data_IF_488943147401
#
_entry.id   IF_488943147401
#
_cell.length_a   1.000
_cell.length_b   1.000
_cell.length_c   1.000
_cell.angle_alpha   90.00
_cell.angle_beta   90.00
_cell.angle_gamma   90.00
#
_symmetry.space_group_name_H-M   'P 1'
#
loop_
_entity.id
_entity.type
_entity.pdbx_description
1 polymer ?
#
# COMPACT_ATOMS: atom_id res chain seq x y z
N UNK A 1 -12.08 10.72 -6.46
CA UNK A 1 -13.20 11.24 -5.17
C UNK A 1 -14.33 10.07 -4.98
N UNK A 2 -14.83 10.04 -6.17
CA UNK A 2 -16.22 9.01 -6.37
C UNK A 2 -15.52 7.39 -5.68
N UNK A 3 -14.13 6.78 -6.39
CA UNK A 3 -14.27 5.28 -5.69
C UNK A 3 -14.08 5.62 -4.11
N UNK A 4 -13.45 6.09 -3.50
CA UNK A 4 -13.09 6.77 -2.05
C UNK A 4 -14.40 6.54 -1.35
N UNK A 5 -15.29 7.87 -1.49
CA UNK A 5 -16.73 8.26 -1.92
C UNK A 5 -17.56 6.95 -0.88
N UNK A 6 -17.59 6.15 -2.41
CA UNK A 6 -18.44 5.13 -2.56
C UNK A 6 -17.97 3.83 -1.80
N UNK A 7 -17.14 3.88 -1.72
CA UNK A 7 -16.02 2.90 -0.38
C UNK A 7 -16.51 3.32 0.93
N UNK A 8 -16.39 4.61 1.39
CA UNK A 8 -16.53 5.17 2.28
C UNK A 8 -18.14 4.57 3.12
N UNK A 9 -19.29 5.02 1.73
CA UNK A 9 -20.37 4.94 1.92
C UNK A 9 -21.03 3.47 2.07
N UNK A 10 -19.80 2.74 2.15
CA UNK A 10 -20.33 1.04 1.72
C UNK A 10 -20.12 1.04 3.11
N UNK A 11 -19.07 1.41 3.42
CA UNK A 11 -18.31 0.54 4.73
C UNK A 11 -19.54 1.17 5.97
N UNK A 12 -19.86 2.98 6.32
CA UNK A 12 -20.78 3.13 7.12
C UNK A 12 -22.17 2.78 6.59
N UNK A 13 -22.40 2.13 5.78
CA UNK A 13 -23.82 1.19 5.90
C UNK A 13 -23.51 -0.29 6.27
N UNK A 14 -22.28 -0.93 5.82
CA UNK A 14 -22.34 -2.39 6.50
C UNK A 14 -21.90 -2.04 7.70
N UNK A 15 -21.52 -0.78 8.70
CA UNK A 15 -21.37 -1.06 10.39
C UNK A 15 -22.71 -0.60 10.87
N UNK A 16 -23.11 -0.04 10.14
CA UNK A 16 -25.16 0.39 10.72
C UNK A 16 -25.34 -1.20 11.11
N UNK A 17 -25.16 -2.37 10.04
CA UNK A 17 -25.84 -3.54 9.78
C UNK A 17 -24.77 -4.87 10.77
N UNK A 18 -23.86 -4.17 10.73
CA UNK A 18 -22.94 -4.99 11.99
C UNK A 18 -22.81 -4.42 13.50
N UNK A 19 -23.98 -3.63 13.60
CA UNK A 19 -23.92 -3.11 14.89
C UNK A 19 -23.18 -2.52 15.28
N UNK A 20 -21.84 -1.92 14.58
CA UNK A 20 -20.87 -1.91 15.14
C UNK A 20 -20.93 0.04 15.44
N UNK A 21 -21.58 0.11 15.08
CA UNK A 21 -21.95 1.94 15.79
C UNK A 21 -22.55 1.89 17.11
N UNK A 22 -23.28 0.72 17.29
CA UNK A 22 -24.24 0.75 18.56
C UNK A 22 -23.17 0.40 19.53
N UNK A 23 -21.76 -0.73 19.55
CA UNK A 23 -21.04 -1.05 19.92
C UNK A 23 -19.79 0.05 20.80
N UNK A 24 -19.27 0.79 20.03
CA UNK A 24 -18.52 1.61 19.42
C UNK A 24 -18.39 2.28 21.09
N UNK A 25 -17.34 2.86 21.81
CA UNK A 25 -17.37 3.01 23.12
C UNK A 25 -16.00 4.02 22.68
N UNK A 26 -15.95 5.36 23.04
CA UNK A 26 -15.12 6.25 22.87
C UNK A 26 -13.96 6.16 23.78
N UNK A 27 -14.55 5.55 24.74
CA UNK A 27 -13.55 5.58 26.26
C UNK A 27 -12.16 4.37 25.34
N UNK A 28 -12.25 3.62 24.40
CA UNK A 28 -11.55 2.64 24.33
C UNK A 28 -10.82 3.31 23.33
N UNK A 29 -10.85 4.67 22.69
CA UNK A 29 -10.05 5.08 21.50
C UNK A 29 -9.07 5.84 22.22
N UNK A 30 -8.13 5.22 22.37
CA UNK A 30 -6.65 5.85 22.14
C UNK A 30 -6.11 7.03 21.90
N UNK A 31 -5.08 7.65 22.17
CA UNK A 31 -5.05 8.84 21.78
C UNK A 31 -3.52 8.32 20.26
N UNK A 32 -3.00 7.16 20.80
CA UNK A 32 -2.26 6.26 19.49
C UNK A 32 -3.01 5.75 18.53
N UNK A 33 -4.49 5.31 18.40
CA UNK A 33 -5.46 5.38 17.67
C UNK A 33 -5.96 6.23 16.96
N UNK A 34 -5.92 7.29 17.47
CA UNK A 34 -6.51 8.80 17.00
C UNK A 34 -5.53 9.02 15.63
N UNK A 35 -4.35 9.04 16.43
CA UNK A 35 -3.08 9.55 15.21
C UNK A 35 -2.51 8.59 14.42
N UNK A 36 -2.86 7.79 14.66
CA UNK A 36 -2.71 6.33 13.10
C UNK A 36 -3.83 6.48 12.63
N UNK A 37 -4.79 6.65 12.53
CA UNK A 37 -6.28 7.11 11.91
C UNK A 37 -5.90 8.15 11.22
N UNK A 38 -5.57 9.43 11.99
CA UNK A 38 -5.14 10.71 11.03
C UNK A 38 -4.29 10.17 9.97
N UNK A 39 -3.20 9.67 10.66
CA UNK A 39 -1.89 9.09 9.25
C UNK A 39 -2.72 8.55 7.90
N UNK A 40 -3.23 7.20 8.20
CA UNK A 40 -3.63 6.41 7.09
C UNK A 40 -4.47 7.46 6.51
N UNK A 41 -5.15 8.09 6.95
CA UNK A 41 -6.38 9.30 5.89
C UNK A 41 -5.58 10.24 5.48
N UNK A 42 -4.85 10.97 5.92
CA UNK A 42 -3.84 11.55 4.55
C UNK A 42 -2.74 10.66 4.15
N UNK A 43 -1.41 10.23 4.70
CA UNK A 43 -0.94 9.47 4.04
C UNK A 43 -1.24 7.96 3.33
N UNK A 44 -1.92 7.20 4.23
CA UNK A 44 -1.84 6.24 3.26
C UNK A 44 -3.31 5.68 2.85
N UNK A 45 -4.19 7.03 2.69
CA UNK A 45 -5.14 6.96 1.77
C UNK A 45 -5.43 7.99 0.41
N UNK A 46 -5.98 9.49 1.07
CA UNK A 46 -5.39 10.56 0.42
C UNK A 46 -3.80 10.82 -1.02
N UNK A 47 -2.99 11.05 -0.07
CA UNK A 47 -1.95 11.11 -1.12
C UNK A 47 -1.38 9.86 -1.57
N UNK A 48 -1.75 8.34 -0.84
CA UNK A 48 -1.09 7.54 -1.73
C UNK A 48 -1.99 7.24 -3.07
N UNK A 49 -3.47 7.47 -2.87
CA UNK A 49 -4.34 7.17 -3.51
C UNK A 49 -4.14 8.25 -4.76
N UNK A 50 -3.93 9.66 -4.37
CA UNK A 50 -3.75 10.50 -5.39
C UNK A 50 -2.65 10.33 -6.06
N UNK A 51 -1.45 9.96 -5.79
CA UNK A 51 -0.07 10.17 -6.42
C UNK A 51 -0.19 8.84 -7.20
N UNK A 52 -1.25 7.50 -7.02
CA UNK A 52 -1.31 5.90 -7.53
C UNK A 52 -2.11 6.76 -8.92
N UNK A 53 -3.34 7.59 -9.02
CA UNK A 53 -3.97 7.57 -10.10
C UNK A 53 -2.82 8.72 -10.75
N UNK A 54 -2.39 9.62 -10.34
CA UNK A 54 -1.80 10.49 -11.03
C UNK A 54 -0.55 9.63 -11.49
N UNK A 55 -0.05 8.89 -11.49
CA UNK A 55 0.80 7.77 -12.31
C UNK A 55 0.72 7.00 -13.52
N UNK A 56 -1.20 6.17 -12.70
CA UNK A 56 -1.74 5.88 -13.93
C UNK A 56 -2.11 6.21 -15.35
N UNK A 57 -2.35 7.82 -15.27
CA UNK A 57 -2.79 8.69 -16.30
C UNK A 57 -1.33 8.94 -16.95
N UNK A 58 0.03 8.93 -16.26
CA UNK A 58 1.69 9.56 -16.89
C UNK A 58 2.08 8.25 -17.33
N UNK A 59 2.03 7.25 -16.54
CA UNK A 59 3.35 5.72 -16.68
C UNK A 59 2.30 4.87 -17.18
N UNK A 60 3.13 4.10 -18.15
CA UNK A 60 2.46 2.59 -18.14
C UNK A 60 2.02 1.79 -16.65
N UNK A 61 0.70 1.35 -16.79
CA UNK A 61 0.14 0.77 -16.02
C UNK A 61 0.57 0.08 -15.40
N UNK A 62 1.62 -1.03 -16.18
CA UNK A 62 2.67 -2.24 -15.49
C UNK A 62 4.13 -1.77 -14.79
N UNK A 63 4.25 -0.67 -15.30
CA UNK A 63 5.09 -0.22 -14.03
C UNK A 63 4.40 0.73 -12.72
N UNK A 64 3.21 1.14 -12.99
CA UNK A 64 2.38 2.08 -11.18
C UNK A 64 2.18 0.75 -10.73
N UNK A 65 1.78 -0.39 -11.20
CA UNK A 65 1.90 -1.52 -10.20
C UNK A 65 3.10 -2.01 -9.98
N UNK A 66 3.74 -2.03 -10.07
CA UNK A 66 5.19 -2.54 -9.79
C UNK A 66 5.13 -2.12 -8.07
N UNK A 67 4.73 -0.67 -7.39
CA UNK A 67 4.77 -0.63 -6.18
C UNK A 67 3.98 -1.33 -4.99
N UNK A 68 2.88 -2.50 -5.81
CA UNK A 68 2.53 -3.54 -4.77
C UNK A 68 3.76 -4.29 -4.41
N UNK A 69 5.22 -4.42 -5.30
CA UNK A 69 6.06 -5.88 -5.23
C UNK A 69 6.98 -4.47 -3.93
N UNK A 70 7.14 -3.25 -4.22
CA UNK A 70 7.95 -2.29 -3.15
C UNK A 70 7.58 -2.02 -1.83
N UNK A 71 5.92 -2.32 -1.93
CA UNK A 71 5.59 -1.88 -0.40
C UNK A 71 5.55 -2.67 0.40
N UNK A 72 5.72 -4.11 0.74
CA UNK A 72 6.25 -5.64 1.34
C UNK A 72 7.65 -5.38 1.87
N UNK A 73 8.76 -4.51 0.95
CA UNK A 73 10.09 -3.86 0.96
C UNK A 73 10.00 -2.73 2.25
N UNK A 74 9.30 -2.30 1.74
CA UNK A 74 9.22 -0.98 2.70
C UNK A 74 8.47 -1.26 4.05
N UNK A 75 8.11 -1.83 4.11
CA UNK A 75 7.16 -2.26 4.83
C UNK A 75 8.02 -3.24 6.50
N UNK A 76 8.54 -4.14 5.73
CA UNK A 76 9.94 -4.87 6.49
C UNK A 76 10.85 -4.16 6.56
N UNK A 77 11.54 -3.10 6.11
CA UNK A 77 12.41 -2.04 6.37
C UNK A 77 12.12 -1.41 7.57
N UNK A 78 10.62 -0.75 7.64
CA UNK A 78 10.15 0.02 8.65
C UNK A 78 10.12 -0.53 9.91
N UNK A 79 9.24 -1.99 9.80
CA UNK A 79 9.42 -2.83 10.75
C UNK A 79 10.37 -3.07 11.82
N UNK A 80 11.54 -3.20 11.27
CA UNK A 80 12.45 -3.47 11.32
C UNK A 80 13.58 -2.03 12.03
N UNK A 81 13.60 -1.32 11.30
CA UNK A 81 13.70 0.26 11.89
C UNK A 81 12.82 0.77 13.23
N UNK A 82 11.76 0.57 13.20
CA UNK A 82 10.72 1.39 14.33
C UNK A 82 10.80 0.35 15.11
N UNK A 83 10.14 -0.65 14.58
CA UNK A 83 9.47 -1.86 15.60
C UNK A 83 10.59 -2.92 16.08
N UNK A 84 11.92 -2.69 15.56
CA UNK A 84 12.78 -3.24 15.99
C UNK A 84 12.78 -5.08 16.00
N UNK A 85 11.89 -5.14 14.58
CA UNK A 85 11.59 -6.66 14.36
C UNK A 85 12.66 -7.06 13.67
N UNK A 86 12.65 -8.27 14.07
CA UNK A 86 13.31 -9.37 13.66
C UNK A 86 13.51 -9.30 12.58
N UNK A 87 13.94 -9.43 11.71
CA UNK A 87 14.41 -9.80 9.65
C UNK A 87 15.01 -11.04 9.14
N UNK A 88 14.09 -12.39 9.21
CA UNK A 88 14.83 -13.23 8.76
C UNK A 88 15.90 -13.35 7.69
N UNK A 89 16.44 -14.24 7.22
CA UNK A 89 17.57 -14.05 6.17
C UNK A 89 16.49 -14.36 4.96
N UNK A 90 15.44 -14.93 4.85
CA UNK A 90 14.57 -15.20 3.80
C UNK A 90 13.22 -14.14 3.51
N UNK A 91 13.29 -13.71 3.99
CA UNK A 91 12.60 -12.41 4.51
C UNK A 91 13.25 -11.21 3.58
N UNK A 92 14.89 -11.21 3.53
CA UNK A 92 15.76 -10.25 3.21
C UNK A 92 16.00 -10.78 1.47
N UNK A 93 16.17 -11.98 1.60
CA UNK A 93 16.45 -13.02 -0.08
C UNK A 93 14.80 -12.94 -0.74
N UNK A 94 13.84 -12.40 -0.13
CA UNK A 94 12.51 -12.44 -0.43
C UNK A 94 12.52 -11.19 -0.90
N UNK A 95 12.53 -9.97 -0.62
CA UNK A 95 12.86 -8.63 -0.56
C UNK A 95 13.84 -8.66 -1.63
N UNK A 96 15.42 -9.02 -1.65
CA UNK A 96 15.87 -9.08 -3.07
C UNK A 96 15.02 -9.30 -4.62
N UNK A 97 14.54 -10.85 -4.77
CA UNK A 97 14.27 -11.08 -5.48
C UNK A 97 12.73 -10.24 -6.17
N UNK A 98 12.08 -9.65 -4.78
CA UNK A 98 10.73 -8.41 -5.17
C UNK A 98 11.27 -7.35 -6.25
N UNK A 99 13.00 -6.82 -5.47
CA UNK A 99 13.14 -5.50 -5.99
C UNK A 99 13.72 -6.15 -7.55
N UNK A 100 14.29 -7.23 -7.24
CA UNK A 100 15.50 -7.75 -9.18
C UNK A 100 13.98 -7.49 -10.03
N UNK A 101 12.29 -8.30 -9.75
CA UNK A 101 11.59 -8.36 -10.24
C UNK A 101 10.88 -6.78 -11.00
N UNK A 102 10.65 -5.82 -9.99
CA UNK A 102 10.65 -4.70 -10.77
C UNK A 102 11.39 -3.43 -11.06
N UNK A 103 12.71 -4.12 -11.62
CA UNK A 103 13.90 -3.52 -11.93
C UNK A 103 13.89 -4.45 -13.37
N UNK A 104 13.34 -5.31 -13.55
CA UNK A 104 12.87 -6.10 -14.92
C UNK A 104 12.12 -6.07 -15.58
N UNK A 105 11.04 -5.21 -14.63
CA UNK A 105 10.10 -4.77 -15.27
C UNK A 105 9.79 -3.21 -15.84
N UNK A 106 10.69 -2.36 -15.22
CA UNK A 106 11.34 -0.73 -15.05
C UNK A 106 11.90 -1.07 -16.62
N UNK A 107 13.02 -1.78 -16.69
CA UNK A 107 13.92 -1.36 -17.34
C UNK A 107 13.38 -1.90 -19.09
N UNK A 108 13.57 -0.83 -20.44
CA UNK A 108 13.29 -1.73 -21.47
C UNK A 108 14.67 -2.80 -21.34
N UNK A 109 14.14 -4.35 -21.97
CA UNK A 109 14.96 -4.80 -22.26
C UNK A 109 14.90 -4.64 -23.89
N UNK A 110 15.84 -4.44 -24.72
CA UNK A 110 15.89 -4.03 -26.01
C UNK A 110 16.22 -5.88 -26.72
N UNK A 111 15.17 -6.38 -26.44
CA UNK A 111 15.16 -8.14 -27.38
C UNK A 111 15.35 -7.73 -28.81
N UNK A 112 16.19 -7.85 -29.10
CA UNK A 112 16.35 -7.69 -31.11
C UNK A 112 16.46 -9.62 -31.19
N UNK A 113 15.51 -10.06 -31.16
CA UNK A 113 15.28 -11.29 -31.43
C UNK A 113 15.92 -11.07 -33.24
N UNK A 114 17.05 -11.56 -33.72
CA UNK A 114 17.31 -12.07 -34.85
C UNK A 114 17.30 -13.36 -35.37
N UNK A 115 16.43 -13.31 -36.61
CA UNK A 115 15.77 -14.68 -36.66
C UNK A 115 16.60 -15.43 -37.72
N UNK A 116 17.65 -13.98 -38.15
CA UNK A 116 18.20 -14.75 -39.40
C UNK A 116 19.75 -16.09 -39.28
#
# INVERSE_FOLDING_TARGET
ALQMLSGGVLLLVISVFTGDIARFDWTQVSERSIRSFIYLILGGSILAFTSFNYLLKNVATEKVVTNTYVNPVVALFLGWWLNHEQVSSQSVFASVLLLGGVVLINTKINWKWDWR
#
